data_IF_084351123704
#
_entry.id   IF_084351123704
#
_cell.length_a   1.000
_cell.length_b   1.000
_cell.length_c   1.000
_cell.angle_alpha   90.00
_cell.angle_beta   90.00
_cell.angle_gamma   90.00
#
_symmetry.space_group_name_H-M   'P 1'
#
loop_
_entity.id
_entity.type
_entity.pdbx_description
1 polymer ?
#
# COMPACT_ATOMS: atom_id res chain seq x y z
N UNK A 1 7.48 22.64 -22.42
CA UNK A 1 6.61 21.16 -22.70
C UNK A 1 6.53 21.05 -21.44
N UNK A 2 5.10 20.77 -20.93
CA UNK A 2 4.91 19.70 -19.70
C UNK A 2 5.15 18.02 -20.21
N UNK A 3 5.67 17.31 -19.13
CA UNK A 3 6.15 15.83 -19.42
C UNK A 3 4.94 15.53 -18.80
N UNK A 4 3.99 14.33 -19.24
CA UNK A 4 2.91 13.53 -18.30
C UNK A 4 3.23 12.68 -17.31
N UNK A 5 4.50 12.53 -17.00
CA UNK A 5 5.23 12.10 -16.15
C UNK A 5 6.33 13.04 -14.82
N UNK A 6 6.02 14.44 -15.14
CA UNK A 6 6.29 14.85 -14.27
C UNK A 6 7.83 15.70 -14.90
N UNK A 7 8.84 15.08 -15.81
CA UNK A 7 10.06 15.18 -16.14
C UNK A 7 10.30 17.09 -16.19
N UNK A 8 9.86 17.97 -16.43
CA UNK A 8 9.81 19.44 -16.31
C UNK A 8 9.89 19.53 -15.14
N UNK A 9 9.59 19.37 -13.72
CA UNK A 9 9.73 19.51 -12.56
C UNK A 9 11.20 18.51 -11.74
N UNK A 10 11.99 18.10 -12.47
CA UNK A 10 12.90 17.12 -12.29
C UNK A 10 14.19 18.25 -11.63
N UNK A 11 14.54 18.80 -10.52
CA UNK A 11 15.78 19.65 -10.40
C UNK A 11 17.18 19.13 -10.44
N UNK A 12 17.11 17.92 -9.81
CA UNK A 12 18.43 16.95 -9.71
C UNK A 12 18.19 15.95 -9.39
N UNK A 13 19.04 15.22 -10.18
CA UNK A 13 19.66 15.01 -11.26
C UNK A 13 18.67 15.77 -12.41
N UNK A 14 18.80 16.19 -13.55
CA UNK A 14 17.89 16.17 -14.29
C UNK A 14 18.28 14.56 -15.83
N UNK A 15 17.28 14.33 -15.82
CA UNK A 15 17.02 13.30 -16.74
C UNK A 15 16.30 12.17 -16.33
N UNK A 16 16.36 12.33 -14.51
CA UNK A 16 15.68 11.12 -14.19
C UNK A 16 14.35 10.95 -13.77
N UNK A 17 13.85 10.11 -13.57
CA UNK A 17 12.31 10.39 -13.02
C UNK A 17 12.19 10.94 -11.95
N UNK A 18 10.81 11.64 -11.38
CA UNK A 18 10.58 12.04 -9.93
C UNK A 18 11.00 11.12 -8.99
N UNK A 19 10.60 10.02 -9.26
CA UNK A 19 10.34 9.12 -8.25
C UNK A 19 12.46 9.45 -7.76
N UNK A 20 13.01 9.22 -8.68
CA UNK A 20 14.25 8.95 -8.83
C UNK A 20 14.85 10.25 -8.47
N UNK A 21 14.36 11.24 -8.60
CA UNK A 21 15.23 12.40 -8.27
C UNK A 21 15.49 12.81 -6.78
N UNK A 22 16.57 13.81 -6.77
CA UNK A 22 17.04 14.24 -5.25
C UNK A 22 15.55 15.41 -4.75
N UNK A 23 15.20 16.21 -5.68
CA UNK A 23 14.76 17.05 -6.09
C UNK A 23 13.78 17.40 -6.39
N UNK A 24 12.69 17.94 -6.36
CA UNK A 24 11.68 18.56 -7.37
C UNK A 24 11.09 19.84 -6.85
N UNK A 25 10.73 20.49 -8.24
CA UNK A 25 10.20 22.09 -8.04
C UNK A 25 8.53 21.60 -8.03
N UNK A 26 8.49 22.31 -6.72
CA UNK A 26 7.16 22.73 -5.27
C UNK A 26 6.14 23.94 -6.29
N UNK A 27 6.93 24.81 -7.10
CA UNK A 27 6.39 25.81 -7.58
C UNK A 27 4.71 25.66 -7.53
N UNK A 28 3.83 26.55 -7.06
CA UNK A 28 2.47 26.61 -7.04
C UNK A 28 1.89 26.94 -8.42
N UNK A 29 3.04 27.43 -9.27
CA UNK A 29 1.72 27.86 -10.99
C UNK A 29 2.40 25.90 -11.65
N UNK A 30 1.40 25.93 -11.82
CA UNK A 30 0.78 24.76 -12.87
C UNK A 30 0.83 24.35 -14.66
N UNK A 31 1.12 23.82 -15.17
CA UNK A 31 1.20 23.37 -16.25
C UNK A 31 -0.37 23.21 -16.99
N UNK A 32 -0.39 23.08 -17.99
CA UNK A 32 -1.70 22.57 -18.72
C UNK A 32 -2.54 21.05 -18.56
N UNK A 33 -1.24 20.35 -18.57
CA UNK A 33 -1.91 19.13 -18.02
C UNK A 33 -1.14 18.76 -16.38
N UNK A 34 -1.45 19.41 -15.50
CA UNK A 34 -1.03 19.33 -14.06
C UNK A 34 -2.40 20.02 -13.34
N UNK A 35 -2.68 19.33 -12.16
CA UNK A 35 -3.54 19.58 -10.87
C UNK A 35 -2.53 20.09 -10.17
N UNK A 36 -3.17 21.25 -9.01
CA UNK A 36 -3.22 21.57 -8.00
C UNK A 36 -3.73 21.31 -6.95
N UNK A 37 -3.35 20.79 -5.60
CA UNK A 37 -3.99 20.13 -4.59
C UNK A 37 -3.70 20.96 -3.52
N UNK A 38 -4.60 21.74 -2.82
CA UNK A 38 -4.77 22.09 -1.67
C UNK A 38 -4.64 20.80 -0.35
N UNK A 39 -3.02 20.98 0.63
CA UNK A 39 -3.16 19.76 0.98
C UNK A 39 -3.85 19.96 2.29
N UNK A 40 -3.98 18.73 2.61
CA UNK A 40 -5.16 18.83 4.26
C UNK A 40 -4.45 18.05 5.00
N UNK A 41 -3.60 16.63 4.49
CA UNK A 41 -3.10 15.51 5.45
C UNK A 41 -1.74 15.09 4.49
N UNK A 42 -0.91 14.79 5.08
CA UNK A 42 0.23 13.27 4.58
C UNK A 42 -0.59 12.24 5.40
N UNK A 43 -0.18 10.96 5.26
CA UNK A 43 -0.15 9.57 5.49
C UNK A 43 1.35 9.11 4.94
N UNK A 44 2.39 9.19 6.23
CA UNK A 44 3.66 9.05 5.70
C UNK A 44 3.68 7.35 5.94
N UNK A 45 4.38 6.62 4.96
CA UNK A 45 4.25 5.26 5.05
C UNK A 45 5.08 4.84 6.45
N UNK A 46 4.55 3.85 6.87
CA UNK A 46 4.98 3.39 8.27
C UNK A 46 6.19 2.55 8.34
N UNK A 47 6.81 2.46 7.34
CA UNK A 47 8.79 1.70 7.14
C UNK A 47 9.23 3.30 7.56
N UNK A 48 8.86 4.49 6.98
CA UNK A 48 9.38 5.28 7.17
C UNK A 48 9.32 6.10 8.57
N UNK A 49 7.98 5.85 8.73
CA UNK A 49 7.63 6.76 10.07
C UNK A 49 8.26 6.16 11.28
N UNK A 50 8.53 4.96 11.19
CA UNK A 50 9.14 4.04 12.32
C UNK A 50 10.28 4.19 12.25
N UNK A 51 11.04 4.10 10.84
CA UNK A 51 12.63 4.89 11.02
C UNK A 51 12.81 6.08 11.39
N UNK A 52 11.99 6.70 11.48
CA UNK A 52 12.07 8.50 11.78
C UNK A 52 11.70 8.20 13.23
N UNK A 53 11.02 7.49 13.50
CA UNK A 53 11.02 7.30 15.33
C UNK A 53 11.95 7.25 15.63
N UNK A 54 12.40 6.07 15.27
CA UNK A 54 13.69 5.13 16.05
C UNK A 54 14.33 6.20 16.24
N UNK A 55 15.05 6.62 14.88
CA UNK A 55 16.52 7.62 14.82
C UNK A 55 16.58 8.67 16.19
N UNK A 56 14.95 9.10 15.98
CA UNK A 56 15.00 10.53 17.23
C UNK A 56 14.45 9.74 18.02
N UNK A 57 14.52 8.45 18.89
CA UNK A 57 14.18 8.38 19.95
C UNK A 57 12.30 8.55 20.13
N UNK A 58 11.54 8.66 19.77
CA UNK A 58 10.31 9.10 19.49
C UNK A 58 9.82 10.16 20.09
N UNK A 59 10.95 11.02 19.77
CA UNK A 59 10.93 12.24 20.36
C UNK A 59 10.29 13.09 19.00
N UNK A 60 8.53 13.13 19.30
CA UNK A 60 7.97 13.86 17.99
C UNK A 60 8.52 15.12 17.86
N UNK A 61 8.53 16.34 18.27
CA UNK A 61 9.47 17.42 17.71
C UNK A 61 10.50 17.21 16.73
N UNK A 62 11.91 16.48 16.98
CA UNK A 62 12.97 16.04 16.15
C UNK A 62 12.19 15.19 14.74
N UNK A 63 11.24 14.35 15.20
CA UNK A 63 10.74 13.60 14.22
C UNK A 63 10.01 14.68 13.23
N UNK A 64 9.04 15.62 13.66
CA UNK A 64 8.58 16.27 12.77
C UNK A 64 9.40 17.69 12.07
N UNK A 65 10.63 17.85 12.98
CA UNK A 65 11.62 19.17 12.08
C UNK A 65 12.47 18.36 11.29
N UNK A 66 12.32 17.13 11.23
CA UNK A 66 13.04 16.29 10.12
C UNK A 66 12.07 16.14 9.07
N UNK A 67 11.00 15.51 8.91
CA UNK A 67 9.83 15.39 8.05
C UNK A 67 10.22 16.68 7.36
N UNK A 68 9.55 17.77 8.19
CA UNK A 68 9.54 19.32 7.30
C UNK A 68 10.92 19.58 6.60
N UNK A 69 12.16 19.20 7.25
CA UNK A 69 13.34 19.44 6.42
C UNK A 69 13.29 18.65 4.90
N UNK A 70 13.10 17.39 5.34
CA UNK A 70 12.98 16.48 3.96
C UNK A 70 12.45 17.31 2.59
N UNK A 71 10.87 17.48 2.91
CA UNK A 71 10.11 18.26 2.33
C UNK A 71 11.01 19.61 1.54
N UNK A 72 10.90 20.27 2.47
CA UNK A 72 11.38 21.90 2.05
C UNK A 72 12.96 21.59 1.40
N UNK A 73 14.02 20.71 1.65
CA UNK A 73 14.88 20.58 0.83
C UNK A 73 14.63 20.10 -0.40
N UNK A 74 13.71 18.57 -0.31
CA UNK A 74 13.39 17.99 -1.16
C UNK A 74 12.64 18.44 -2.87
N UNK A 75 11.69 19.31 -1.94
CA UNK A 75 10.68 19.95 -2.72
C UNK A 75 9.18 18.67 -2.71
N UNK A 76 9.48 17.78 -1.77
CA UNK A 76 8.70 15.81 -1.56
C UNK A 76 9.25 15.63 -0.89
N UNK A 77 8.02 14.79 -0.17
CA UNK A 77 8.32 13.79 1.05
C UNK A 77 9.34 12.29 0.16
N UNK A 78 10.98 12.49 0.97
CA UNK A 78 11.27 11.38 0.31
C UNK A 78 12.04 10.69 1.12
N UNK A 79 11.64 10.04 2.09
CA UNK A 79 12.53 9.78 3.24
C UNK A 79 13.90 8.81 2.22
N UNK A 80 15.29 9.34 2.64
CA UNK A 80 16.28 9.02 2.35
C UNK A 80 16.77 7.60 2.49
N UNK A 81 16.93 7.25 3.68
CA UNK A 81 16.80 6.21 4.14
C UNK A 81 16.01 4.81 4.41
N UNK A 82 14.70 4.64 3.60
CA UNK A 82 13.80 4.16 3.27
C UNK A 82 13.06 4.09 2.20
N UNK A 83 13.70 5.50 1.33
CA UNK A 83 13.17 5.59 -0.13
C UNK A 83 11.88 5.47 -0.41
N UNK A 84 10.92 5.67 0.47
CA UNK A 84 9.52 5.77 0.77
C UNK A 84 9.13 7.06 1.22
N UNK A 85 7.37 7.31 0.88
CA UNK A 85 7.14 8.62 1.41
C UNK A 85 5.81 8.90 1.67
N UNK A 86 4.84 7.67 1.37
CA UNK A 86 3.80 7.59 1.74
C UNK A 86 2.56 8.37 1.00
N UNK A 87 1.55 9.12 0.90
CA UNK A 87 0.47 9.62 0.42
C UNK A 87 -0.27 10.58 0.71
N UNK A 88 -1.02 10.96 0.25
CA UNK A 88 -1.55 12.94 1.09
C UNK A 88 -3.27 12.69 0.46
N UNK A 89 -4.13 13.55 1.78
CA UNK A 89 -5.33 13.81 1.18
C UNK A 89 -4.94 15.39 1.27
N UNK A 90 -5.74 15.87 0.12
CA UNK A 90 -6.13 17.41 -0.54
C UNK A 90 -7.49 17.66 -1.17
N UNK A 91 -7.73 18.78 -1.29
CA UNK A 91 -8.94 19.33 -2.57
C UNK A 91 -8.22 20.02 -3.39
N UNK A 92 -9.50 19.53 -4.77
CA UNK A 92 -8.42 19.64 -5.74
C UNK A 92 -8.79 21.38 -5.90
N UNK A 93 -7.44 22.19 -5.73
CA UNK A 93 -7.76 24.31 -6.08
C UNK A 93 -7.91 23.86 -7.29
N UNK A 94 -7.16 23.73 -8.44
CA UNK A 94 -7.06 23.86 -9.97
C UNK A 94 -6.55 22.62 -10.48
N UNK A 95 -7.05 22.85 -11.88
CA UNK A 95 -6.89 21.91 -12.79
C UNK A 95 -6.86 22.81 -14.61
N UNK A 96 -5.27 21.64 -14.60
CA UNK A 96 -4.53 22.42 -16.11
C UNK A 96 -6.22 22.29 -17.14
N UNK A 97 -6.25 23.04 -17.94
CA UNK A 97 -7.22 22.85 -19.33
C UNK A 97 -6.64 21.46 -19.94
N UNK A 98 -5.81 20.74 -20.44
CA UNK A 98 -5.40 19.72 -21.06
C UNK A 98 -5.70 18.55 -20.12
N UNK A 99 -5.79 18.40 -18.68
CA UNK A 99 -5.04 17.48 -17.73
C UNK A 99 -6.28 16.37 -17.83
N UNK A 100 -5.83 15.09 -17.96
CA UNK A 100 -6.46 13.95 -18.19
C UNK A 100 -7.17 13.17 -16.58
N UNK A 101 -7.01 13.77 -15.44
CA UNK A 101 -7.37 13.16 -14.42
C UNK A 101 -8.72 13.68 -13.83
N UNK A 102 -9.47 12.73 -13.59
CA UNK A 102 -11.10 12.77 -13.60
C UNK A 102 -11.64 13.40 -12.09
N UNK A 103 -10.85 14.64 -12.20
CA UNK A 103 -11.11 15.39 -10.94
C UNK A 103 -11.53 17.06 -11.62
N UNK A 104 -11.98 17.62 -10.49
CA UNK A 104 -12.38 19.38 -10.90
C UNK A 104 -12.30 19.49 -9.30
N UNK A 105 -12.30 20.89 -9.54
CA UNK A 105 -12.25 22.64 -8.59
C UNK A 105 -13.14 21.93 -7.49
N UNK A 106 -12.43 21.85 -6.22
CA UNK A 106 -13.39 21.53 -4.93
C UNK A 106 -13.60 20.01 -4.58
N UNK A 107 -13.19 19.17 -5.54
CA UNK A 107 -12.64 17.36 -5.35
C UNK A 107 -12.10 17.46 -3.99
N UNK A 108 -11.84 16.74 -3.25
CA UNK A 108 -11.27 16.06 -1.94
C UNK A 108 -10.77 15.04 -1.97
N UNK A 109 -9.73 14.87 -2.47
CA UNK A 109 -8.87 13.40 -3.19
C UNK A 109 -7.95 12.76 -1.98
N UNK A 110 -7.48 11.62 -2.59
CA UNK A 110 -6.44 11.14 -1.60
C UNK A 110 -5.57 10.55 -3.24
N UNK A 111 -4.01 11.16 -2.75
CA UNK A 111 -3.09 10.45 -4.01
C UNK A 111 -2.68 9.03 -3.91
N UNK A 112 -2.53 7.99 -4.49
CA UNK A 112 -2.56 7.13 -4.61
C UNK A 112 -1.19 6.80 -5.38
N UNK A 113 -0.41 7.94 -5.99
CA UNK A 113 0.69 7.83 -6.47
C UNK A 113 1.89 8.10 -4.66
N UNK A 114 2.98 7.71 -4.84
CA UNK A 114 3.99 8.25 -3.85
C UNK A 114 4.12 9.15 -3.54
N UNK A 115 4.09 10.23 -2.30
CA UNK A 115 4.67 11.43 -2.31
C UNK A 115 5.94 11.41 -3.01
N UNK A 116 7.38 10.12 -2.87
CA UNK A 116 8.30 10.73 -3.54
C UNK A 116 8.40 11.00 -4.94
N UNK A 117 7.37 11.06 -5.50
CA UNK A 117 7.23 11.54 -6.87
C UNK A 117 6.53 12.78 -7.53
N UNK A 118 5.86 13.63 -6.15
CA UNK A 118 4.76 14.25 -5.95
C UNK A 118 5.37 15.54 -5.70
N UNK A 119 5.51 17.13 -6.19
CA UNK A 119 6.24 17.88 -6.20
C UNK A 119 5.23 18.51 -4.59
N UNK A 120 5.45 19.18 -3.63
CA UNK A 120 5.01 19.36 -2.29
C UNK A 120 5.74 20.53 -1.76
N UNK A 121 4.66 20.93 -1.10
CA UNK A 121 5.20 22.14 -0.29
C UNK A 121 4.18 22.14 1.04
N UNK A 122 5.04 22.34 2.37
CA UNK A 122 4.26 22.79 3.54
C UNK A 122 4.51 24.41 3.93
N UNK A 123 3.31 24.70 4.68
CA UNK A 123 3.58 26.12 4.47
C UNK A 123 3.00 26.84 6.24
N UNK A 124 2.87 25.44 6.43
CA UNK A 124 2.57 25.69 8.17
C UNK A 124 3.50 25.18 9.30
N UNK A 125 4.61 24.56 8.79
CA UNK A 125 5.90 24.07 9.57
C UNK A 125 5.51 22.80 10.40
N UNK A 126 3.91 22.31 10.00
CA UNK A 126 3.78 21.18 10.70
C UNK A 126 3.29 21.20 12.07
N UNK A 127 2.62 23.11 12.15
CA UNK A 127 2.69 22.86 13.93
C UNK A 127 1.47 22.27 14.36
N UNK A 128 0.12 21.85 13.81
CA UNK A 128 -0.54 20.53 14.28
C UNK A 128 0.11 19.27 14.32
N UNK A 129 0.78 18.81 13.80
CA UNK A 129 1.48 17.25 13.82
C UNK A 129 2.14 17.51 15.68
N UNK A 130 2.24 16.19 16.47
CA UNK A 130 3.04 16.21 17.50
C UNK A 130 3.99 15.33 17.30
N UNK A 131 4.49 14.41 15.95
CA UNK A 131 5.55 14.41 15.46
C UNK A 131 5.13 13.04 15.72
N UNK A 132 3.97 12.25 16.54
CA UNK A 132 3.59 10.71 16.61
C UNK A 132 2.23 10.37 15.97
N UNK A 133 2.54 8.91 15.53
CA UNK A 133 1.73 8.78 14.26
C UNK A 133 2.15 9.10 12.75
N UNK A 134 1.30 8.15 11.89
CA UNK A 134 1.79 8.20 10.42
C UNK A 134 0.66 9.34 9.81
N UNK A 135 -0.04 10.00 10.56
CA UNK A 135 -0.94 10.97 10.03
C UNK A 135 -0.48 12.16 10.80
N UNK A 136 -0.40 13.24 9.47
CA UNK A 136 0.27 14.42 9.62
C UNK A 136 -0.69 15.48 9.10
N UNK A 137 -1.34 16.17 9.85
CA UNK A 137 -2.12 17.10 9.23
C UNK A 137 -1.23 18.43 8.99
N UNK A 138 -1.55 18.71 7.67
CA UNK A 138 -0.64 20.15 7.94
C UNK A 138 -1.47 20.72 6.71
N UNK A 139 -0.77 22.67 6.26
CA UNK A 139 -1.39 22.95 5.29
C UNK A 139 -0.07 23.43 4.38
N UNK A 140 -0.39 23.22 2.89
CA UNK A 140 0.23 23.55 1.78
C UNK A 140 -0.01 23.20 0.55
N UNK A 141 0.65 23.01 -0.89
CA UNK A 141 -0.31 22.33 -1.83
C UNK A 141 0.92 21.32 -2.20
N UNK A 142 0.31 20.52 -3.04
CA UNK A 142 1.00 19.44 -4.32
C UNK A 142 0.74 19.36 -5.79
N UNK A 143 1.42 18.99 -6.53
CA UNK A 143 1.29 18.96 -7.78
C UNK A 143 0.85 17.53 -8.68
N UNK A 144 0.39 17.12 -8.71
CA UNK A 144 -0.23 15.96 -10.06
C UNK A 144 -0.02 16.27 -10.90
N UNK A 145 0.45 14.75 -11.77
CA UNK A 145 1.06 14.97 -13.07
C UNK A 145 -0.13 14.24 -14.01
N UNK A 146 0.37 14.45 -15.43
CA UNK A 146 -1.37 13.89 -16.31
C UNK A 146 -1.42 12.08 -15.90
N UNK A 147 -0.07 11.74 -15.26
CA UNK A 147 -0.08 10.33 -15.52
C UNK A 147 -0.36 9.68 -13.63
N UNK A 148 -0.27 10.97 -13.05
CA UNK A 148 -0.61 11.04 -11.25
C UNK A 148 -2.12 10.08 -11.26
N UNK A 149 -2.26 9.28 -10.28
CA UNK A 149 -3.21 8.36 -9.46
C UNK A 149 -3.89 8.94 -8.81
N UNK A 150 -5.16 9.27 -8.92
CA UNK A 150 -5.40 9.98 -7.53
C UNK A 150 -7.31 9.53 -7.48
N UNK A 151 -8.08 9.32 -6.25
CA UNK A 151 -9.19 8.86 -5.91
C UNK A 151 -10.06 9.91 -5.39
N UNK A 152 -10.92 10.36 -5.77
CA UNK A 152 -11.84 11.34 -4.72
C UNK A 152 -12.12 10.53 -3.63
N UNK A 153 -12.29 11.53 -2.54
CA UNK A 153 -12.44 10.28 -1.27
C UNK A 153 -14.40 10.55 -1.06
N UNK A 154 -14.87 9.08 -0.83
CA UNK A 154 -16.29 9.12 -0.88
C UNK A 154 -16.77 9.62 0.68
N UNK A 155 -17.83 10.16 0.65
CA UNK A 155 -18.62 11.02 1.20
C UNK A 155 -19.19 10.04 2.23
N UNK A 156 -19.03 8.76 2.55
CA UNK A 156 -20.01 7.61 2.85
C UNK A 156 -19.52 6.74 3.78
N UNK A 157 -17.78 7.26 3.41
CA UNK A 157 -16.84 6.60 4.15
C UNK A 157 -16.42 7.34 5.16
N UNK A 158 -15.60 7.39 6.72
CA UNK A 158 -14.89 8.21 7.84
C UNK A 158 -12.92 8.56 6.59
N UNK A 159 -12.59 9.47 6.58
CA UNK A 159 -11.75 9.93 5.76
C UNK A 159 -10.37 9.02 6.57
N UNK A 160 -10.39 8.95 7.44
CA UNK A 160 -9.18 8.02 7.92
C UNK A 160 -9.19 6.36 7.67
N UNK A 161 -10.50 5.82 7.24
CA UNK A 161 -10.83 4.88 7.19
C UNK A 161 -10.45 4.58 5.90
N UNK A 162 -11.22 5.53 4.96
CA UNK A 162 -10.87 5.85 3.39
C UNK A 162 -9.20 5.56 3.25
N UNK A 163 -8.87 6.79 3.94
CA UNK A 163 -6.91 6.46 3.42
C UNK A 163 -6.25 5.74 3.73
N UNK A 164 -6.72 4.67 4.96
CA UNK A 164 -5.99 3.01 5.45
C UNK A 164 -6.13 2.43 4.66
N UNK A 165 -7.78 1.95 4.20
CA UNK A 165 -7.87 1.32 2.79
C UNK A 165 -7.12 1.96 1.37
N UNK A 166 -7.35 3.12 0.62
CA UNK A 166 -6.45 3.18 0.16
C UNK A 166 -5.01 3.08 -0.03
N UNK A 167 -4.37 3.26 1.00
CA UNK A 167 -3.07 3.10 1.01
C UNK A 167 -2.33 1.68 1.05
N UNK A 168 -3.35 0.66 1.00
CA UNK A 168 -2.93 -0.87 0.54
C UNK A 168 -4.02 -1.04 -1.01
N UNK A 169 -4.24 -0.23 -1.41
CA UNK A 169 -5.71 -0.46 -2.33
C UNK A 169 -5.22 -1.71 -3.43
N UNK A 170 -3.77 -1.83 -3.76
CA UNK A 170 -3.20 -2.37 -4.95
C UNK A 170 -2.95 -3.65 -4.76
N UNK A 171 -3.29 -4.34 -3.31
CA UNK A 171 -2.98 -6.00 -2.89
C UNK A 171 -4.33 -6.51 -3.02
N UNK A 172 -5.52 -5.86 -2.93
CA UNK A 172 -6.84 -6.59 -3.22
C UNK A 172 -6.98 -6.64 -4.90
N UNK A 173 -6.53 -5.68 -5.33
CA UNK A 173 -6.99 -5.34 -6.74
C UNK A 173 -6.21 -6.51 -7.40
N UNK A 174 -4.84 -6.27 -7.77
CA UNK A 174 -3.85 -7.54 -7.96
C UNK A 174 -4.21 -9.10 -7.33
N UNK A 175 -4.64 -8.73 -6.51
CA UNK A 175 -5.24 -10.00 -6.05
C UNK A 175 -6.67 -11.14 -6.77
N UNK A 176 -7.77 -9.96 -6.79
CA UNK A 176 -8.54 -10.17 -7.80
C UNK A 176 -8.37 -10.61 -9.11
N UNK A 177 -7.17 -9.70 -9.79
CA UNK A 177 -6.86 -9.97 -11.29
C UNK A 177 -6.60 -11.26 -10.90
N UNK A 178 -5.38 -11.86 -10.19
CA UNK A 178 -4.58 -13.04 -10.40
C UNK A 178 -5.48 -14.42 -10.63
N UNK A 179 -6.76 -14.34 -9.35
CA UNK A 179 -7.60 -14.91 -8.70
C UNK A 179 -8.46 -15.61 -9.89
N UNK A 180 -8.99 -14.51 -10.67
CA UNK A 180 -9.71 -14.73 -11.34
C UNK A 180 -9.02 -15.22 -12.94
N UNK A 181 -7.92 -15.68 -12.89
CA UNK A 181 -7.28 -16.48 -13.86
C UNK A 181 -6.76 -17.79 -13.62
N UNK A 182 -7.48 -18.30 -12.75
CA UNK A 182 -7.85 -19.67 -12.63
C UNK A 182 -9.01 -20.23 -12.35
N UNK A 183 -9.43 -21.21 -12.33
CA UNK A 183 -10.47 -21.86 -11.98
C UNK A 183 -10.45 -22.03 -10.75
N UNK A 184 -11.50 -21.80 -10.05
CA UNK A 184 -11.92 -21.66 -8.45
C UNK A 184 -10.29 -22.41 -7.68
N UNK A 185 -9.82 -21.52 -7.61
CA UNK A 185 -8.36 -21.73 -6.44
C UNK A 185 -8.23 -21.48 -5.83
N UNK A 186 -7.34 -22.00 -4.66
CA UNK A 186 -7.15 -22.00 -3.20
C UNK A 186 -5.53 -20.85 -2.78
N UNK A 187 -6.23 -19.92 -2.27
CA UNK A 187 -5.68 -18.86 -1.89
C UNK A 187 -4.64 -19.20 -0.63
N UNK A 188 -3.59 -18.34 -0.71
CA UNK A 188 -2.97 -18.37 0.73
C UNK A 188 -2.04 -17.16 0.57
N UNK A 189 -2.84 -16.03 1.70
CA UNK A 189 -1.90 -15.02 1.83
C UNK A 189 -1.02 -14.85 3.16
N UNK A 190 0.33 -14.79 3.15
CA UNK A 190 1.21 -14.10 4.72
C UNK A 190 1.08 -12.90 4.65
N UNK A 191 0.67 -12.58 6.02
CA UNK A 191 0.34 -11.71 6.76
C UNK A 191 -1.21 -11.08 6.72
N UNK A 192 -1.80 -11.42 7.50
CA UNK A 192 -3.26 -10.51 7.32
C UNK A 192 -3.41 -9.53 7.74
N UNK A 193 -2.67 -8.60 8.03
CA UNK A 193 -2.44 -7.12 7.72
C UNK A 193 -3.61 -6.32 7.11
N UNK A 194 -3.38 -4.75 7.16
CA UNK A 194 -4.25 -4.40 6.24
C UNK A 194 -4.65 -4.71 4.84
N UNK A 195 -2.43 -4.98 4.07
CA UNK A 195 -2.78 -5.49 2.78
C UNK A 195 -3.51 -6.50 2.98
N UNK A 196 -2.90 -7.29 3.08
CA UNK A 196 -3.39 -9.13 3.71
C UNK A 196 -4.82 -9.10 3.45
N UNK A 197 -5.24 -8.76 4.54
CA UNK A 197 -6.82 -8.57 5.17
C UNK A 197 -8.21 -8.49 3.81
N UNK A 198 -7.33 -7.13 2.98
CA UNK A 198 -7.84 -7.44 1.93
C UNK A 198 -7.55 -7.84 0.69
N UNK A 199 -6.85 -8.63 0.65
CA UNK A 199 -6.30 -9.45 -0.28
C UNK A 199 -7.17 -10.82 -0.20
N UNK A 200 -7.48 -11.64 1.40
CA UNK A 200 -8.23 -12.60 1.50
C UNK A 200 -9.58 -12.33 0.64
N UNK A 201 -10.03 -11.56 1.43
CA UNK A 201 -11.15 -10.73 0.87
C UNK A 201 -11.67 -10.46 -0.42
N UNK A 202 -10.77 -9.70 -1.03
CA UNK A 202 -11.15 -9.95 -2.69
C UNK A 202 -10.55 -11.47 -3.55
N UNK A 203 -9.75 -12.36 -2.87
CA UNK A 203 -9.94 -13.39 -3.21
C UNK A 203 -11.23 -14.08 -3.52
N UNK A 204 -11.65 -13.77 -1.87
CA UNK A 204 -13.03 -14.47 -1.79
C UNK A 204 -13.75 -14.33 -2.81
N UNK A 205 -13.94 -13.09 -3.45
CA UNK A 205 -15.13 -12.25 -3.90
C UNK A 205 -15.15 -12.81 -5.62
N UNK A 206 -13.59 -12.93 -5.80
CA UNK A 206 -12.96 -13.25 -6.80
C UNK A 206 -13.50 -14.91 -7.32
N UNK A 207 -13.88 -15.28 -6.64
CA UNK A 207 -14.16 -17.02 -6.53
C UNK A 207 -13.00 -17.98 -5.78
N UNK A 208 -12.42 -17.89 -5.34
CA UNK A 208 -11.25 -18.57 -4.46
C UNK A 208 -12.45 -19.80 -3.94
N UNK A 209 -11.89 -21.30 -4.41
CA UNK A 209 -12.55 -22.07 -3.28
C UNK A 209 -12.25 -22.49 -1.96
N UNK A 210 -11.10 -22.02 -1.49
CA UNK A 210 -10.81 -21.79 -0.23
C UNK A 210 -9.64 -20.90 -0.28
N UNK A 211 -9.36 -19.83 1.15
CA UNK A 211 -8.56 -18.76 1.32
C UNK A 211 -7.75 -18.98 2.80
N UNK A 212 -6.66 -19.41 2.76
CA UNK A 212 -5.96 -18.90 4.17
C UNK A 212 -5.09 -17.71 4.39
N UNK A 213 -5.63 -17.26 5.80
CA UNK A 213 -4.33 -16.17 5.83
C UNK A 213 -3.32 -17.16 6.95
N UNK A 214 -2.16 -16.96 6.82
CA UNK A 214 -0.94 -16.71 7.95
C UNK A 214 -0.73 -15.73 8.68
N UNK A 215 -0.50 -15.80 9.81
CA UNK A 215 -0.67 -15.03 10.95
C UNK A 215 1.01 -15.25 11.94
N UNK A 216 1.19 -14.60 12.14
CA UNK A 216 2.82 -14.66 13.11
C UNK A 216 2.51 -15.09 14.57
N UNK A 217 1.26 -14.82 15.13
CA UNK A 217 0.86 -15.03 16.67
C UNK A 217 -0.46 -15.69 16.33
N UNK A 218 -1.26 -15.95 17.66
CA UNK A 218 -2.09 -16.57 18.26
C UNK A 218 -3.22 -15.03 18.43
N UNK A 219 -2.45 -14.37 18.65
CA UNK A 219 -3.18 -12.52 19.07
C UNK A 219 -3.93 -12.63 17.76
N UNK A 220 -3.05 -12.28 16.67
CA UNK A 220 -3.44 -11.85 14.97
C UNK A 220 -4.83 -12.70 15.04
N UNK A 221 -4.18 -13.77 15.14
CA UNK A 221 -5.14 -14.77 14.67
C UNK A 221 -6.92 -14.79 15.21
N UNK A 222 -6.78 -14.94 16.42
CA UNK A 222 -7.94 -14.49 17.25
C UNK A 222 -8.43 -12.90 17.01
N UNK A 223 -7.76 -11.77 16.72
CA UNK A 223 -8.27 -10.71 16.24
C UNK A 223 -8.61 -10.59 14.78
N UNK A 224 -8.56 -11.97 14.10
CA UNK A 224 -9.01 -11.99 12.58
C UNK A 224 -10.17 -12.69 12.70
N UNK A 225 -10.13 -13.93 13.14
CA UNK A 225 -11.24 -14.92 13.82
C UNK A 225 -12.59 -13.98 14.30
N UNK A 226 -12.41 -12.94 15.39
CA UNK A 226 -13.05 -12.35 15.89
C UNK A 226 -13.46 -11.47 14.67
N UNK A 227 -13.01 -10.66 14.32
CA UNK A 227 -13.50 -9.84 12.64
C UNK A 227 -14.70 -10.74 12.04
N UNK A 228 -14.86 -11.86 11.43
CA UNK A 228 -15.70 -12.86 10.93
C UNK A 228 -14.44 -14.13 10.17
N UNK A 229 -14.75 -15.60 10.08
CA UNK A 229 -14.03 -16.02 9.39
C UNK A 229 -15.41 -17.11 8.77
N UNK A 230 -15.02 -17.71 7.53
CA UNK A 230 -16.12 -18.40 6.98
C UNK A 230 -17.00 -17.30 6.42
N UNK A 231 -18.13 -17.61 5.88
CA UNK A 231 -19.33 -17.54 5.41
C UNK A 231 -19.75 -15.57 5.41
N UNK A 232 -18.48 -14.73 6.41
CA UNK A 232 -18.63 -13.27 7.33
C UNK A 232 -18.07 -12.62 6.23
N UNK A 233 -17.16 -13.46 5.33
CA UNK A 233 -15.90 -13.02 3.94
C UNK A 233 -15.01 -12.56 4.18
N UNK A 234 -13.87 -12.62 5.91
CA UNK A 234 -12.67 -12.29 5.81
C UNK A 234 -11.80 -13.64 5.14
N UNK A 235 -11.82 -14.82 5.43
CA UNK A 235 -11.44 -16.03 4.91
C UNK A 235 -11.92 -17.36 5.74
N UNK A 236 -11.40 -18.16 4.95
CA UNK A 236 -12.16 -19.61 5.24
C UNK A 236 -11.33 -20.13 6.64
N UNK A 237 -10.32 -19.95 6.86
CA UNK A 237 -9.34 -19.62 7.81
C UNK A 237 -7.93 -19.45 7.80
N UNK A 238 -7.53 -19.20 9.23
CA UNK A 238 -6.39 -18.63 9.65
C UNK A 238 -5.60 -19.41 10.44
N UNK A 239 -4.13 -19.59 10.12
CA UNK A 239 -3.10 -20.51 10.86
C UNK A 239 -2.05 -19.49 11.34
N UNK A 240 -1.34 -20.29 11.95
CA UNK A 240 -0.39 -19.45 12.82
C UNK A 240 0.80 -20.10 12.65
N UNK A 241 1.51 -19.10 11.91
CA UNK A 241 3.39 -19.40 11.17
C UNK A 241 4.33 -18.22 11.26
N UNK A 242 5.39 -18.25 11.50
CA UNK A 242 6.21 -17.06 11.03
C UNK A 242 6.47 -17.47 9.73
N UNK A 243 6.59 -16.53 9.09
CA UNK A 243 6.53 -16.38 7.18
C UNK A 243 7.92 -16.56 6.99
N UNK A 244 9.01 -16.56 7.47
CA UNK A 244 10.22 -16.43 7.44
C UNK A 244 10.83 -18.15 7.86
N UNK A 245 10.15 -18.65 8.62
CA UNK A 245 10.44 -20.45 8.99
C UNK A 245 9.32 -20.99 7.26
N UNK A 246 10.21 -21.16 6.47
CA UNK A 246 9.69 -21.65 5.27
C UNK A 246 8.47 -22.95 5.63
N UNK A 247 9.30 -24.07 6.28
CA UNK A 247 8.35 -25.39 6.79
C UNK A 247 7.67 -25.15 7.16
N UNK A 248 7.29 -24.35 8.55
CA UNK A 248 6.19 -23.94 8.89
C UNK A 248 5.10 -23.56 8.08
N UNK A 249 5.84 -22.06 7.47
CA UNK A 249 4.48 -21.27 6.68
C UNK A 249 4.09 -23.09 5.64
N UNK A 250 4.53 -23.31 5.20
CA UNK A 250 4.11 -24.61 4.06
C UNK A 250 3.47 -25.47 4.34
N UNK A 251 3.88 -26.01 5.40
CA UNK A 251 2.76 -27.03 6.38
C UNK A 251 1.58 -26.38 6.83
N UNK A 252 1.33 -25.06 7.83
CA UNK A 252 0.20 -24.42 7.93
C UNK A 252 -0.90 -24.21 6.76
N UNK A 253 0.20 -23.81 5.54
CA UNK A 253 -1.00 -23.91 4.13
C UNK A 253 -1.47 -24.81 3.62
N UNK A 254 -0.41 -25.96 3.66
CA UNK A 254 -1.09 -27.50 3.55
C UNK A 254 -2.31 -28.12 4.28
N UNK A 255 -1.86 -27.53 5.34
CA UNK A 255 -2.94 -27.76 6.86
C UNK A 255 -4.35 -27.66 6.85
N UNK A 256 -4.12 -26.24 6.07
CA UNK A 256 -5.21 -25.21 6.58
C UNK A 256 -6.02 -25.59 4.90
N UNK A 257 -5.46 -25.46 3.66
CA UNK A 257 -5.86 -25.66 2.19
C UNK A 257 -6.30 -26.99 2.32
N UNK A 258 -6.00 -28.13 2.46
CA UNK A 258 -5.59 -29.45 1.97
C UNK A 258 -4.38 -30.19 0.97
N UNK A 259 -3.89 -28.77 0.97
CA UNK A 259 -3.06 -29.30 -0.26
C UNK A 259 -1.87 -27.50 -0.63
N UNK A 260 -0.70 -27.17 -1.05
CA UNK A 260 -0.67 -25.70 -1.34
C UNK A 260 -1.49 -25.19 -2.38
N UNK A 261 -1.33 -24.19 -2.13
CA UNK A 261 -1.74 -23.23 -2.63
C UNK A 261 -2.30 -22.61 -4.07
N UNK A 262 -3.16 -22.37 -4.73
CA UNK A 262 -2.66 -22.39 -6.37
C UNK A 262 -2.08 -20.74 -6.76
N UNK A 263 -2.81 -20.02 -5.21
CA UNK A 263 -2.34 -18.73 -5.40
C UNK A 263 -1.43 -18.28 -4.03
N UNK A 264 -0.38 -17.42 -3.90
CA UNK A 264 0.12 -17.34 -2.51
C UNK A 264 0.61 -15.62 -3.32
N UNK A 265 -0.19 -14.90 -1.82
CA UNK A 265 -0.08 -13.78 -1.81
C UNK A 265 1.06 -13.27 -0.83
N UNK A 266 1.81 -12.39 -0.84
CA UNK A 266 2.97 -12.05 0.22
C UNK A 266 2.45 -10.79 0.40
N UNK A 267 1.96 -10.62 1.49
CA UNK A 267 1.98 -8.94 2.41
C UNK A 267 2.31 -8.74 3.80
N UNK A 268 3.39 -9.66 4.33
CA UNK A 268 4.67 -9.51 5.28
C UNK A 268 5.23 -8.34 5.19
N UNK A 269 5.43 -7.84 6.17
CA UNK A 269 7.01 -6.53 5.42
C UNK A 269 8.13 -7.06 6.13
N UNK A 270 8.28 -8.40 5.96
CA UNK A 270 9.59 -8.75 7.04
C UNK A 270 10.31 -9.48 5.91
N UNK A 271 11.97 -9.21 5.50
CA UNK A 271 12.62 -9.89 4.61
C UNK A 271 12.15 -11.65 5.11
N UNK A 272 12.87 -12.37 3.83
CA UNK A 272 12.77 -14.09 4.15
C UNK A 272 11.91 -14.78 4.12
N UNK A 273 10.70 -14.26 3.61
CA UNK A 273 9.43 -14.71 3.54
C UNK A 273 9.79 -15.67 2.13
N UNK A 274 10.30 -15.19 1.27
CA UNK A 274 10.32 -15.67 -0.33
C UNK A 274 10.13 -17.54 -0.52
N UNK A 275 10.60 -18.06 0.34
CA UNK A 275 10.94 -19.58 0.36
C UNK A 275 9.47 -20.19 0.94
N UNK A 276 9.14 -19.85 2.12
CA UNK A 276 7.87 -20.07 2.63
C UNK A 276 6.73 -19.88 1.41
N UNK A 277 6.92 -18.74 0.63
CA UNK A 277 5.80 -18.46 -0.04
C UNK A 277 5.72 -19.60 -1.35
N UNK A 278 7.00 -20.08 -1.78
CA UNK A 278 7.14 -20.67 -3.13
C UNK A 278 6.44 -22.23 -2.35
N UNK A 279 7.53 -22.58 -1.20
CA UNK A 279 6.65 -24.29 -0.76
C UNK A 279 5.13 -24.10 -1.03
N UNK A 280 4.61 -22.81 -0.22
CA UNK A 280 3.20 -22.80 -0.30
C UNK A 280 2.55 -22.94 -1.38
N UNK A 281 3.19 -22.69 -2.77
CA UNK A 281 2.60 -22.62 -3.99
C UNK A 281 2.41 -23.77 -4.73
N UNK A 282 1.65 -24.52 -5.48
CA UNK A 282 1.28 -25.46 -6.11
C UNK A 282 1.97 -25.53 -7.35
N UNK A 283 2.34 -26.61 -7.92
CA UNK A 283 3.22 -26.30 -9.34
C UNK A 283 2.09 -25.97 -9.79
N UNK A 284 2.35 -24.90 -11.49
CA UNK A 284 1.92 -23.98 -12.15
C UNK A 284 1.14 -23.09 -11.43
N UNK A 285 1.41 -22.81 -10.49
CA UNK A 285 0.82 -21.94 -9.33
C UNK A 285 1.11 -20.16 -9.82
N UNK A 286 0.87 -19.00 -9.04
CA UNK A 286 1.73 -17.77 -8.58
C UNK A 286 1.81 -17.78 -7.34
N UNK A 287 2.95 -16.69 -7.40
CA UNK A 287 3.52 -16.28 -6.12
C UNK A 287 3.33 -14.36 -6.41
N UNK A 288 2.55 -13.64 -5.80
CA UNK A 288 2.44 -12.52 -6.27
C UNK A 288 3.06 -12.16 -4.63
N UNK A 289 4.13 -11.45 -4.68
CA UNK A 289 5.24 -10.56 -3.59
C UNK A 289 4.90 -9.30 -3.71
N UNK A 290 3.80 -8.72 -2.63
CA UNK A 290 3.31 -7.40 -2.61
C UNK A 290 3.90 -6.67 -1.56
N UNK A 291 4.92 -7.38 -0.95
CA UNK A 291 6.10 -6.08 0.21
C UNK A 291 7.21 -6.05 -0.87
N UNK A 292 7.25 -5.11 -0.10
CA UNK A 292 8.79 -4.08 -0.33
C UNK A 292 9.39 -4.62 0.50
N UNK A 293 9.62 -5.90 1.31
CA UNK A 293 11.16 -6.84 2.14
C UNK A 293 11.25 -7.59 1.31
N UNK A 294 10.69 -8.05 -0.16
CA UNK A 294 11.13 -9.23 -1.13
C UNK A 294 12.63 -9.07 -1.13
N UNK A 295 13.21 -10.31 -1.35
CA UNK A 295 14.66 -10.07 -2.33
C UNK A 295 14.45 -10.73 -3.56
N UNK A 296 14.09 -10.53 -4.40
CA UNK A 296 14.25 -11.01 -6.09
C UNK A 296 15.53 -11.98 -6.36
N UNK A 297 16.35 -11.56 -5.67
CA UNK A 297 17.43 -12.84 -5.30
C UNK A 297 17.25 -13.89 -5.09
N UNK A 298 16.83 -13.88 -3.65
CA UNK A 298 16.25 -14.78 -2.87
C UNK A 298 14.99 -15.62 -3.28
N UNK A 299 13.80 -14.99 -3.90
CA UNK A 299 12.73 -15.38 -4.37
C UNK A 299 13.08 -16.59 -6.06
N UNK A 300 14.19 -15.92 -6.65
CA UNK A 300 14.60 -16.60 -7.98
C UNK A 300 15.56 -17.71 -7.79
N UNK A 301 16.60 -17.73 -6.85
CA UNK A 301 16.90 -18.79 -6.37
C UNK A 301 16.77 -19.93 -5.51
N UNK A 302 15.62 -19.44 -4.58
CA UNK A 302 15.07 -20.32 -4.30
C UNK A 302 13.83 -20.86 -5.11
N UNK A 303 13.10 -20.70 -6.01
CA UNK A 303 12.79 -21.17 -6.78
C UNK A 303 13.09 -22.43 -7.42
N UNK A 304 14.36 -21.97 -8.14
CA UNK A 304 15.57 -22.79 -8.70
C UNK A 304 16.15 -23.80 -7.97
N UNK A 305 16.30 -23.49 -6.79
CA UNK A 305 17.12 -24.68 -5.34
C UNK A 305 15.95 -25.63 -5.22
N UNK A 306 14.12 -25.02 -5.49
CA UNK A 306 13.35 -26.25 -4.90
C UNK A 306 13.06 -26.60 -6.25
N UNK A 307 13.56 -26.69 -7.60
CA UNK A 307 12.96 -27.06 -8.82
C UNK A 307 11.22 -26.45 -8.83
N UNK A 308 11.18 -25.52 -8.19
CA UNK A 308 9.63 -24.90 -7.89
C UNK A 308 9.00 -24.11 -9.41
N UNK A 309 8.15 -25.27 -10.16
CA UNK A 309 7.42 -24.34 -11.77
C UNK A 309 6.60 -23.38 -11.39
N UNK A 310 6.76 -22.20 -10.90
CA UNK A 310 6.09 -20.88 -10.20
C UNK A 310 6.16 -19.72 -11.16
N UNK A 311 4.92 -19.21 -11.11
CA UNK A 311 5.15 -17.58 -11.93
C UNK A 311 5.18 -16.97 -10.75
N UNK A 312 6.40 -15.93 -11.11
CA UNK A 312 6.48 -14.86 -9.52
C UNK A 312 6.02 -13.65 -10.14
N UNK A 313 5.04 -13.05 -9.45
CA UNK A 313 4.51 -11.76 -9.68
C UNK A 313 5.26 -10.62 -9.02
N UNK A 314 5.39 -9.44 -9.18
CA UNK A 314 5.77 -8.23 -8.35
C UNK A 314 4.75 -7.35 -8.21
N UNK A 315 4.01 -7.06 -7.00
CA UNK A 315 3.30 -6.43 -7.11
C UNK A 315 3.73 -5.14 -7.09
N UNK A 316 2.88 -3.96 -7.62
CA UNK A 316 3.18 -2.86 -7.76
C UNK A 316 2.63 -1.58 -7.60
N UNK A 317 1.00 -2.17 -6.75
CA UNK A 317 0.39 -1.42 -6.12
C UNK A 317 -0.71 -0.46 -7.16
N UNK A 318 -0.68 -0.78 -7.96
CA UNK A 318 -1.51 -0.10 -9.27
C UNK A 318 -1.98 -1.26 -10.35
N UNK A 319 -3.44 -0.99 -10.32
CA UNK A 319 -4.37 -2.02 -11.11
C UNK A 319 -5.21 -1.04 -11.15
N UNK A 320 -5.59 -1.18 -12.36
CA UNK A 320 -7.26 -0.12 -12.74
C UNK A 320 -8.36 -0.37 -12.17
N UNK A 321 -8.84 0.73 -11.58
CA UNK A 321 -9.83 0.73 -10.70
C UNK A 321 -9.64 0.25 -9.18
N UNK A 322 -8.02 -0.29 -8.68
CA UNK A 322 -8.20 -0.48 -7.75
C UNK A 322 -8.84 0.10 -5.99
N UNK A 323 -8.68 1.41 -6.57
CA UNK A 323 -9.40 2.07 -5.67
C UNK A 323 -10.69 2.01 -5.13
N UNK A 324 -11.31 1.52 -6.33
CA UNK A 324 -12.92 1.34 -6.29
C UNK A 324 -13.22 -0.20 -5.82
N UNK A 325 -12.12 -1.04 -6.11
CA UNK A 325 -12.21 -2.21 -5.43
C UNK A 325 -12.10 -2.57 -4.32
N UNK A 326 -11.12 -1.84 -3.60
CA UNK A 326 -10.86 -1.50 -1.94
C UNK A 326 -11.77 -0.97 -1.28
N UNK A 327 -12.41 0.19 -1.77
CA UNK A 327 -13.53 0.73 -1.40
C UNK A 327 -14.85 -0.25 -0.93
N UNK A 328 -15.04 -0.83 -2.26
CA UNK A 328 -16.05 -1.72 -2.45
C UNK A 328 -16.29 -2.89 -1.36
N UNK A 329 -14.38 -3.42 -1.16
CA UNK A 329 -14.58 -4.58 -0.14
C UNK A 329 -14.77 -4.30 1.13
N UNK A 330 -14.52 -3.12 1.32
CA UNK A 330 -14.91 -2.61 2.95
C UNK A 330 -16.28 -1.93 2.65
N UNK A 331 -16.72 -1.45 2.04
CA UNK A 331 -18.46 -1.18 2.15
C UNK A 331 -19.15 -2.24 2.26
N UNK A 332 -18.79 -4.02 1.28
CA UNK A 332 -19.59 -4.99 1.24
C UNK A 332 -19.71 -6.00 2.29
N UNK A 333 -18.01 -5.87 2.86
CA UNK A 333 -17.94 -6.72 4.05
C UNK A 333 -17.44 -6.29 5.04
N UNK A 334 -18.55 -6.24 6.76
CA UNK A 334 -18.39 -6.04 6.98
C UNK A 334 -17.62 -6.10 8.23
N UNK A 335 -16.89 -7.20 8.33
CA UNK A 335 -15.60 -7.92 8.93
C UNK A 335 -14.08 -6.97 8.49
N UNK A 336 -14.57 -6.69 7.67
CA UNK A 336 -13.22 -6.00 7.01
C UNK A 336 -13.10 -4.89 7.99
N UNK A 337 -14.36 -4.16 7.55
CA UNK A 337 -14.67 -3.13 8.23
C UNK A 337 -14.42 -2.19 9.66
N UNK A 338 -14.92 -3.71 10.26
CA UNK A 338 -14.75 -4.16 12.16
C UNK A 338 -13.05 -4.10 12.25
N UNK A 339 -12.18 -4.79 11.45
CA UNK A 339 -10.99 -5.14 11.13
C UNK A 339 -10.12 -3.84 11.32
N UNK A 340 -10.22 -3.23 10.34
CA UNK A 340 -9.95 -2.01 10.05
C UNK A 340 -10.07 -0.83 11.00
N UNK A 341 -11.55 -0.65 11.57
CA UNK A 341 -11.72 0.35 12.56
C UNK A 341 -10.93 -0.05 13.95
N UNK A 342 -10.96 -1.15 14.08
CA UNK A 342 -9.95 -1.56 15.66
C UNK A 342 -8.93 -1.13 15.04
N UNK A 343 -8.40 -1.13 14.16
CA UNK A 343 -6.48 -1.20 13.66
C UNK A 343 -6.18 0.45 14.00
N UNK A 344 -7.69 1.28 13.26
CA UNK A 344 -7.08 2.62 13.99
C UNK A 344 -7.90 3.25 15.23
N UNK A 345 -8.54 2.17 16.11
CA UNK A 345 -8.56 2.49 17.17
C UNK A 345 -7.49 2.15 18.19
N UNK A 346 -6.70 1.57 17.74
CA UNK A 346 -5.52 0.74 18.61
C UNK A 346 -4.65 1.96 18.51
N UNK A 347 -4.15 2.98 17.85
CA UNK A 347 -2.88 3.74 17.62
C UNK A 347 -3.81 5.23 18.12
#
# INVERSE_FOLDING_TARGET
>A
MTSPVGLHRVREPVGVLPQAAARLDPDPAIGPDEVRLRVERLNLDAASFRQLSEKHHSRGDDVRAEVLRIIETRGKMHNPVTGSGGMLIGVVDEVGPASPLPVKPGDRVATLVSLTLTPLAVTDGLVRWDGRGEQVPCAGHAILFARSIVAVLPDDLDAALALAVLDVCGAPALTDRVVRTYHRPTVAVLGAGKSGSLALTAARRAGAARTVGVVPTVAERDLLAAAGLGDAGLADAVAVADARDPVATAAAVVGALGGPATVTVVCVDVPGCEHGAILSTADGGTVVFFSMATSFAAAALGAEGLAADVTMLIGNGYVPGHADVALGLVRETPAVRELFARRLAGH
#
